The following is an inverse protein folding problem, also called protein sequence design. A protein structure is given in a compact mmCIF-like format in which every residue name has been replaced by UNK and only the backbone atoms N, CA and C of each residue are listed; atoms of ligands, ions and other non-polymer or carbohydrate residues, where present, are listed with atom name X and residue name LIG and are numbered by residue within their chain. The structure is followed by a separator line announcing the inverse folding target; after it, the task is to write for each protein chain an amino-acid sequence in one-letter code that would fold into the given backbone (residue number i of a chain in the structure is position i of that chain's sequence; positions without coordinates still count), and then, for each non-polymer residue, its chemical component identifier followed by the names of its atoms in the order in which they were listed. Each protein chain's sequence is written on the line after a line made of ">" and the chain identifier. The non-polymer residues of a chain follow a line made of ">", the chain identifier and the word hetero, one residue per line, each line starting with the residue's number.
data_IF_126311656506
#
_entry.id   IF_126311656506
#
_cell.length_a   1.000
_cell.length_b   1.000
_cell.length_c   1.000
_cell.angle_alpha   90.00
_cell.angle_beta   90.00
_cell.angle_gamma   90.00
#
_symmetry.space_group_name_H-M   'P 1'
#
loop_
_entity.id
_entity.type
_entity.pdbx_description
1 polymer ?
#
# COMPACT_ATOMS: atom_id res chain seq x y z
N UNK A 1 5.39 -17.90 -28.26
CA UNK A 1 5.24 -16.89 -29.52
C UNK A 1 4.47 -15.42 -28.86
N UNK A 2 4.66 -14.57 -29.32
CA UNK A 2 4.57 -13.27 -28.88
C UNK A 2 3.60 -12.50 -29.59
N UNK A 3 2.52 -12.03 -29.49
CA UNK A 3 1.72 -11.68 -30.04
C UNK A 3 1.36 -9.88 -29.31
N UNK A 4 2.03 -9.46 -29.88
CA UNK A 4 1.94 -7.77 -29.71
C UNK A 4 0.82 -7.10 -30.19
N UNK A 5 0.11 -5.84 -29.59
CA UNK A 5 -0.91 -5.20 -29.71
C UNK A 5 -0.46 -4.20 -29.58
N UNK A 6 -0.75 -2.80 -30.93
CA UNK A 6 0.11 -1.64 -30.96
C UNK A 6 -0.29 -0.83 -30.15
N UNK A 7 -0.02 -0.04 -29.63
CA UNK A 7 -0.46 1.35 -29.14
C UNK A 7 -0.39 2.22 -29.89
N UNK A 8 -1.12 2.98 -30.79
CA UNK A 8 -1.55 4.33 -31.44
C UNK A 8 -1.79 5.76 -30.61
N UNK A 9 -1.14 6.43 -30.76
CA UNK A 9 -1.05 8.03 -29.79
C UNK A 9 -1.09 8.78 -30.85
N UNK A 10 -2.35 9.65 -30.59
CA UNK A 10 -2.13 11.07 -31.06
C UNK A 10 -2.67 12.09 -32.77
N UNK A 11 -2.84 12.87 -33.12
CA UNK A 11 -3.11 14.22 -32.57
C UNK A 11 -4.55 15.08 -32.74
N UNK A 12 -4.38 16.65 -32.61
CA UNK A 12 -5.69 17.22 -32.31
C UNK A 12 -5.98 18.08 -33.47
N UNK A 13 -6.91 18.69 -33.32
CA UNK A 13 -6.93 20.17 -33.61
C UNK A 13 -8.47 21.09 -34.21
N UNK A 14 -8.80 21.70 -33.01
CA UNK A 14 -10.15 22.69 -33.50
C UNK A 14 -11.30 23.03 -34.11
N UNK A 15 -11.78 24.08 -33.15
CA UNK A 15 -12.91 25.12 -33.11
C UNK A 15 -14.14 25.02 -34.43
N UNK A 16 -15.11 25.71 -33.74
CA UNK A 16 -16.06 26.34 -34.26
C UNK A 16 -16.92 27.07 -33.09
N UNK A 17 -17.49 28.14 -33.30
CA UNK A 17 -18.01 29.36 -32.80
C UNK A 17 -19.80 28.71 -32.65
N UNK A 18 -20.82 29.52 -31.66
CA UNK A 18 -21.72 30.43 -31.95
C UNK A 18 -22.82 29.79 -32.00
N UNK A 19 -23.96 30.23 -30.84
CA UNK A 19 -25.02 30.68 -30.76
C UNK A 19 -26.30 30.49 -29.73
N UNK A 20 -26.51 31.43 -28.89
CA UNK A 20 -27.86 32.19 -28.87
C UNK A 20 -29.02 31.10 -28.41
N UNK A 21 -29.28 31.07 -26.83
CA UNK A 21 -30.55 31.30 -26.49
C UNK A 21 -30.89 31.30 -25.53
N UNK A 22 -31.04 32.55 -24.88
CA UNK A 22 -31.50 32.88 -23.72
C UNK A 22 -33.24 32.63 -23.51
N UNK A 23 -33.62 32.11 -22.15
CA UNK A 23 -35.32 32.44 -21.35
C UNK A 23 -34.92 33.00 -19.99
N UNK A 24 -35.19 34.24 -20.14
CA UNK A 24 -35.75 34.42 -18.56
C UNK A 24 -37.03 34.37 -18.00
N UNK A 25 -37.07 33.77 -16.90
CA UNK A 25 -38.75 34.08 -16.16
C UNK A 25 -39.00 34.18 -14.59
N UNK A 26 -38.63 35.41 -14.49
CA UNK A 26 -38.68 35.88 -13.12
C UNK A 26 -40.27 35.89 -12.93
N UNK A 27 -41.00 35.67 -11.35
CA UNK A 27 -41.52 36.31 -11.36
C UNK A 27 -41.22 35.72 -9.31
N UNK A 28 -41.63 37.07 -8.87
CA UNK A 28 -41.75 37.63 -7.19
C UNK A 28 -42.97 37.04 -6.74
N UNK A 29 -42.51 37.27 -5.14
CA UNK A 29 -43.95 37.01 -4.32
C UNK A 29 -45.12 38.00 -4.19
N UNK A 30 -45.98 37.44 -3.02
CA UNK A 30 -47.20 38.10 -2.14
C UNK A 30 -47.70 37.28 -1.35
N UNK A 31 -47.45 37.23 0.10
CA UNK A 31 -48.15 37.51 1.04
C UNK A 31 -49.58 37.30 1.44
N UNK A 32 -49.84 36.87 2.94
CA UNK A 32 -50.63 37.24 3.60
C UNK A 32 -51.18 36.41 4.40
N UNK A 33 -50.46 36.10 5.53
CA UNK A 33 -51.98 35.98 6.95
C UNK A 33 -52.33 34.53 7.36
N UNK A 34 -51.72 34.25 8.32
CA UNK A 34 -52.72 33.35 9.94
C UNK A 34 -53.76 32.91 10.09
N UNK A 35 -53.31 31.61 11.38
CA UNK A 35 -54.53 31.07 12.26
C UNK A 35 -54.95 29.81 11.88
N UNK A 36 -54.84 29.13 12.96
CA UNK A 36 -55.39 28.27 13.95
C UNK A 36 -56.37 27.35 13.89
N UNK A 37 -55.44 25.80 14.48
CA UNK A 37 -56.20 24.28 13.93
C UNK A 37 -57.70 24.80 14.98
N UNK A 38 -58.35 23.86 14.86
CA UNK A 38 -58.27 22.49 15.54
C UNK A 38 -58.63 21.18 15.34
N UNK A 39 -58.40 20.44 16.14
CA UNK A 39 -58.44 18.92 16.45
C UNK A 39 -60.07 18.19 16.09
N UNK A 40 -59.74 17.22 14.99
CA UNK A 40 -60.33 16.04 16.19
C UNK A 40 -60.53 14.55 15.08
N UNK A 41 -59.67 13.56 15.28
CA UNK A 41 -60.05 11.95 15.29
C UNK A 41 -59.69 11.19 13.98
N UNK A 42 -58.84 10.31 14.28
CA UNK A 42 -58.41 9.23 13.11
C UNK A 42 -59.64 7.94 12.68
N UNK A 43 -59.31 7.68 11.56
CA UNK A 43 -58.89 6.21 11.82
C UNK A 43 -57.75 5.68 11.32
N UNK A 44 -57.06 4.58 11.51
CA UNK A 44 -55.61 3.51 11.12
C UNK A 44 -55.91 3.34 9.71
N UNK A 45 -54.91 3.64 8.91
CA UNK A 45 -55.09 2.69 7.36
C UNK A 45 -53.54 2.54 7.86
N UNK A 46 -53.01 1.33 7.82
CA UNK A 46 -51.46 1.07 7.81
C UNK A 46 -51.74 0.61 6.22
N UNK A 47 -50.98 1.15 5.47
CA UNK A 47 -50.22 0.98 4.21
C UNK A 47 -48.31 1.38 4.15
N UNK A 48 -47.75 0.36 4.64
CA UNK A 48 -46.23 0.52 4.15
C UNK A 48 -46.69 0.17 2.33
N UNK A 49 -45.91 1.27 2.09
CA UNK A 49 -45.59 0.79 0.28
C UNK A 49 -44.13 0.64 0.32
N UNK A 50 -43.73 -1.19 0.98
CA UNK A 50 -42.54 -1.55 0.34
C UNK A 50 -42.30 -1.07 -0.99
N UNK A 51 -40.79 -0.59 -1.09
CA UNK A 51 -40.58 -0.35 -2.57
C UNK A 51 -40.04 -1.28 -2.87
N UNK A 52 -40.50 -2.06 -4.09
CA UNK A 52 -41.12 -3.05 -4.84
C UNK A 52 -39.67 -2.91 -6.23
N UNK A 53 -38.53 -3.21 -5.29
CA UNK A 53 -37.37 -3.27 -6.53
C UNK A 53 -37.87 -4.09 -7.63
N UNK A 54 -37.72 -3.67 -8.72
CA UNK A 54 -38.16 -4.13 -9.87
C UNK A 54 -37.23 -5.72 -10.07
N UNK A 55 -37.60 -7.14 -10.49
CA UNK A 55 -36.41 -7.94 -10.67
C UNK A 55 -35.09 -7.89 -11.59
N UNK A 56 -34.34 -8.01 -11.68
CA UNK A 56 -33.01 -7.65 -12.56
C UNK A 56 -33.52 -8.58 -13.39
N UNK A 57 -33.23 -8.28 -14.64
CA UNK A 57 -33.84 -9.25 -16.25
C UNK A 57 -33.10 -10.20 -15.93
N UNK A 58 -33.73 -11.53 -16.54
CA UNK A 58 -32.63 -12.63 -16.67
C UNK A 58 -31.34 -12.47 -17.25
N UNK A 59 -31.79 -11.90 -18.55
CA UNK A 59 -30.68 -11.27 -19.32
C UNK A 59 -29.50 -10.96 -18.80
N UNK A 60 -29.65 -10.38 -17.81
CA UNK A 60 -28.77 -9.51 -16.88
C UNK A 60 -28.02 -10.64 -16.05
N UNK A 61 -28.77 -11.12 -15.30
CA UNK A 61 -28.48 -12.47 -14.69
C UNK A 61 -27.40 -13.84 -15.90
N UNK A 62 -27.90 -13.87 -16.57
CA UNK A 62 -27.26 -14.50 -17.22
C UNK A 62 -25.74 -13.98 -18.04
N UNK A 63 -25.40 -12.75 -18.25
CA UNK A 63 -24.08 -12.20 -18.59
C UNK A 63 -23.39 -12.15 -16.90
N UNK A 64 -23.75 -12.08 -15.48
CA UNK A 64 -23.18 -12.33 -14.74
C UNK A 64 -23.61 -13.68 -13.74
N UNK A 65 -23.17 -14.73 -14.23
CA UNK A 65 -23.62 -16.16 -13.93
C UNK A 65 -22.81 -16.16 -12.22
N UNK A 66 -22.95 -16.95 -11.40
CA UNK A 66 -22.62 -16.82 -10.17
C UNK A 66 -21.09 -17.61 -10.25
N UNK A 67 -20.09 -17.38 -10.87
CA UNK A 67 -19.01 -17.46 -10.86
C UNK A 67 -18.48 -16.72 -9.85
N UNK A 68 -19.39 -16.12 -8.91
CA UNK A 68 -17.78 -15.81 -7.71
C UNK A 68 -17.37 -17.22 -7.04
N UNK A 69 -16.39 -17.71 -8.08
CA UNK A 69 -15.22 -19.02 -7.65
C UNK A 69 -14.72 -17.62 -6.35
N UNK A 70 -14.73 -17.92 -5.13
CA UNK A 70 -13.86 -17.73 -4.22
C UNK A 70 -12.63 -18.47 -5.36
N UNK A 71 -11.71 -18.05 -5.74
CA UNK A 71 -10.46 -18.35 -5.67
C UNK A 71 -10.15 -18.11 -4.44
N UNK A 72 -10.08 -19.68 -3.96
CA UNK A 72 -9.55 -20.03 -2.54
C UNK A 72 -8.24 -19.84 -3.00
N UNK A 73 -7.16 -18.88 -2.97
CA UNK A 73 -5.89 -18.72 -3.36
C UNK A 73 -5.23 -19.51 -2.25
N UNK A 74 -4.04 -20.28 -3.69
CA UNK A 74 -3.31 -21.48 -2.85
C UNK A 74 -2.30 -20.72 -2.42
N UNK A 75 -1.91 -20.77 -1.16
CA UNK A 75 -1.22 -20.23 -0.40
C UNK A 75 0.51 -20.53 -0.55
N UNK A 76 0.22 -22.11 -1.19
CA UNK A 76 1.26 -22.75 -1.51
C UNK A 76 2.49 -21.77 -2.65
N UNK A 77 1.07 -21.40 -4.23
CA UNK A 77 1.64 -21.06 -4.92
C UNK A 77 2.50 -19.58 -4.83
N UNK A 78 2.61 -19.02 -3.24
CA UNK A 78 3.12 -17.88 -3.21
C UNK A 78 3.52 -18.08 -1.96
N UNK A 79 4.73 -19.43 -1.52
CA UNK A 79 5.42 -19.79 -0.57
C UNK A 79 5.12 -20.09 0.89
N UNK A 80 3.44 -20.36 1.07
CA UNK A 80 3.11 -20.26 2.10
C UNK A 80 2.53 -18.91 2.05
N UNK A 81 2.82 -17.62 1.27
CA UNK A 81 1.99 -16.38 1.25
C UNK A 81 0.58 -16.26 1.25
N UNK A 82 -0.08 -15.84 2.55
CA UNK A 82 -1.68 -15.68 2.82
C UNK A 82 -1.80 -13.95 2.48
N UNK A 83 -2.78 -13.75 2.08
CA UNK A 83 -2.85 -11.85 1.72
C UNK A 83 -3.57 -11.91 2.76
N UNK A 84 -3.25 -10.60 3.13
CA UNK A 84 -4.09 -9.50 4.26
C UNK A 84 -5.25 -9.02 4.27
N UNK A 85 -5.50 -9.22 2.60
CA UNK A 85 -7.27 -8.79 2.00
C UNK A 85 -6.89 -9.46 1.07
N UNK A 86 -8.33 -9.63 0.91
CA UNK A 86 -9.10 -10.48 -0.77
C UNK A 86 -8.93 -9.28 -1.48
N UNK A 87 -8.91 -10.00 -2.90
CA UNK A 87 -8.83 -8.90 -4.41
C UNK A 87 -9.84 -8.73 -4.88
N UNK A 88 -10.63 -7.72 -4.78
CA UNK A 88 -11.40 -7.17 -5.41
C UNK A 88 -11.15 -6.60 -6.76
N UNK A 89 -12.10 -6.61 -7.69
CA UNK A 89 -11.31 -6.06 -8.97
C UNK A 89 -11.78 -4.48 -8.80
N UNK A 90 -10.47 -3.75 -8.84
CA UNK A 90 -10.70 -2.06 -8.66
C UNK A 90 -9.92 -1.94 -7.77
N UNK A 91 -9.92 -2.84 -6.38
CA UNK A 91 -8.88 -2.58 -5.51
C UNK A 91 -7.30 -2.89 -5.32
N UNK A 92 -6.43 -2.20 -5.14
CA UNK A 92 -5.12 -1.92 -5.50
C UNK A 92 -4.31 -2.07 -4.03
N UNK A 93 -3.43 -3.52 -4.29
CA UNK A 93 -1.95 -3.20 -2.66
C UNK A 93 -1.22 -2.09 -2.93
N UNK A 94 -0.84 -1.13 -2.60
CA UNK A 94 -0.25 0.25 -2.29
C UNK A 94 0.69 0.21 -1.09
N UNK A 95 1.92 0.70 -1.56
CA UNK A 95 2.34 0.70 -0.56
C UNK A 95 4.00 1.72 -1.12
N UNK A 96 4.81 2.76 -0.33
CA UNK A 96 5.84 3.37 -0.22
C UNK A 96 6.94 2.74 -0.25
N UNK A 97 7.69 2.70 -0.16
CA UNK A 97 9.70 2.49 0.21
C UNK A 97 10.62 3.11 -0.72
N UNK A 98 11.91 2.98 -0.02
CA UNK A 98 12.77 3.07 -0.48
C UNK A 98 13.53 1.81 -0.95
N UNK A 99 13.99 1.44 -2.34
CA UNK A 99 14.18 0.59 -3.11
C UNK A 99 16.02 0.21 -2.18
N UNK A 100 16.52 -1.23 -1.96
CA UNK A 100 18.02 -1.45 -1.84
C UNK A 100 18.52 -2.67 -2.30
N UNK A 101 19.36 -2.26 -3.27
CA UNK A 101 20.37 -3.01 -4.01
C UNK A 101 21.43 -3.97 -3.28
N UNK A 102 21.34 -4.85 -3.09
CA UNK A 102 22.71 -5.18 -2.21
C UNK A 102 24.02 -5.16 -2.97
N UNK A 103 24.85 -5.45 -2.50
CA UNK A 103 26.25 -5.64 -3.11
C UNK A 103 26.43 -7.55 -2.73
N UNK A 104 27.66 -8.27 -3.24
CA UNK A 104 27.70 -9.01 -3.81
C UNK A 104 27.81 -9.97 -2.61
N UNK A 105 29.01 -9.32 -1.74
CA UNK A 105 29.33 -9.51 -0.44
C UNK A 105 28.07 -10.08 0.87
N UNK A 106 27.04 -9.05 0.35
CA UNK A 106 25.82 -9.18 1.29
C UNK A 106 25.12 -10.23 1.26
N UNK A 107 25.42 -11.17 -0.29
CA UNK A 107 24.57 -12.83 -0.52
C UNK A 107 24.92 -13.86 0.37
N UNK A 108 26.93 -13.95 0.77
CA UNK A 108 27.09 -14.53 1.42
C UNK A 108 26.72 -14.18 2.92
N UNK A 109 26.79 -13.24 3.45
CA UNK A 109 26.33 -12.92 4.60
C UNK A 109 25.06 -13.65 4.37
N UNK A 110 23.99 -13.15 4.00
CA UNK A 110 22.74 -13.66 4.16
C UNK A 110 22.92 -15.08 4.31
N UNK A 111 23.33 -15.90 3.64
CA UNK A 111 23.45 -16.81 3.26
C UNK A 111 23.92 -18.02 5.09
N UNK A 112 24.78 -17.07 5.54
CA UNK A 112 25.64 -17.77 6.68
C UNK A 112 24.49 -17.69 7.84
N UNK A 113 23.98 -15.89 7.88
CA UNK A 113 22.93 -15.30 8.79
C UNK A 113 21.61 -16.66 8.67
N UNK A 114 21.35 -17.15 7.34
CA UNK A 114 20.11 -18.03 7.11
C UNK A 114 20.18 -19.30 7.50
N UNK A 115 21.70 -19.81 7.64
CA UNK A 115 22.68 -21.01 8.23
C UNK A 115 22.03 -21.08 9.03
N UNK A 116 22.47 -20.25 10.30
CA UNK A 116 22.66 -19.51 12.06
C UNK A 116 21.52 -19.76 12.45
N UNK A 117 20.16 -18.91 11.35
CA UNK A 117 18.94 -19.21 11.81
C UNK A 117 18.39 -20.02 12.10
N UNK A 118 18.14 -20.86 10.76
CA UNK A 118 17.85 -22.58 10.48
C UNK A 118 18.37 -23.70 11.39
N UNK A 119 19.02 -23.17 12.31
CA UNK A 119 19.92 -24.26 13.38
C UNK A 119 18.85 -24.12 14.11
N UNK A 120 17.68 -22.83 14.34
CA UNK A 120 17.05 -23.39 15.27
C UNK A 120 15.81 -23.51 14.29
N UNK A 121 15.44 -24.46 13.83
CA UNK A 121 14.21 -25.36 13.14
C UNK A 121 13.08 -24.61 12.32
N UNK A 122 13.56 -23.47 12.26
CA UNK A 122 12.94 -22.31 11.46
C UNK A 122 13.23 -22.66 9.64
N UNK A 123 12.31 -22.94 9.04
CA UNK A 123 12.98 -22.54 7.50
C UNK A 123 12.26 -21.05 6.78
N UNK A 124 13.57 -20.57 6.54
CA UNK A 124 13.57 -19.30 6.21
C UNK A 124 13.58 -19.08 4.78
N UNK A 125 13.11 -18.43 4.30
CA UNK A 125 12.96 -17.79 3.00
C UNK A 125 13.46 -16.47 2.15
N UNK A 126 14.66 -16.77 2.34
CA UNK A 126 15.60 -15.03 1.81
C UNK A 126 14.43 -13.92 1.10
N UNK A 127 14.46 -12.81 0.93
CA UNK A 127 13.57 -11.86 0.33
C UNK A 127 14.50 -12.06 -1.15
N UNK A 128 13.53 -11.56 -1.93
CA UNK A 128 13.85 -11.29 -3.59
C UNK A 128 14.38 -10.14 -3.60
N UNK A 129 13.16 -9.07 -2.75
CA UNK A 129 13.30 -7.50 -2.97
C UNK A 129 13.99 -7.20 -1.76
N UNK A 130 14.59 -6.21 -2.11
CA UNK A 130 15.31 -5.72 -0.02
C UNK A 130 14.60 -3.44 -0.79
N UNK A 131 14.07 -3.73 0.19
CA UNK A 131 13.45 -2.11 0.29
C UNK A 131 13.08 -1.90 1.97
N UNK A 132 13.08 -0.60 2.46
CA UNK A 132 12.87 -0.20 3.24
C UNK A 132 11.48 0.71 3.20
N UNK A 133 10.46 0.30 3.71
CA UNK A 133 9.63 1.06 3.46
C UNK A 133 8.99 2.01 4.94
N UNK A 134 8.25 2.79 4.24
CA UNK A 134 7.83 4.16 4.33
C UNK A 134 6.13 4.45 4.65
N UNK A 135 5.79 3.05 4.27
CA UNK A 135 4.18 3.54 4.32
C UNK A 135 3.36 2.33 4.48
N UNK A 136 2.53 2.26 5.54
CA UNK A 136 1.61 0.01 5.26
C UNK A 136 1.49 0.06 3.93
N UNK A 137 0.86 -0.97 3.55
CA UNK A 137 0.69 -1.58 2.59
C UNK A 137 -0.87 -1.68 2.60
N UNK A 138 -1.68 -0.53 2.48
CA UNK A 138 -3.04 0.08 2.07
C UNK A 138 -3.63 -0.37 0.67
N UNK A 139 -5.06 -0.46 1.21
CA UNK A 139 -5.68 -0.67 -0.63
C UNK A 139 -6.30 0.55 -1.34
N UNK A 140 -5.72 0.89 -2.59
CA UNK A 140 -6.30 1.78 -3.55
C UNK A 140 -6.94 1.72 -4.65
N UNK A 141 -7.91 2.38 -4.69
CA UNK A 141 -8.92 1.73 -6.20
C UNK A 141 -8.07 2.91 -6.96
N UNK A 142 -8.04 1.72 -8.06
CA UNK A 142 -7.77 2.27 -9.52
C UNK A 142 -7.89 3.69 -9.84
N UNK A 143 -8.86 4.26 -9.94
CA UNK A 143 -9.24 5.66 -10.28
C UNK A 143 -8.13 6.73 -9.11
N UNK A 144 -8.07 6.48 -8.03
CA UNK A 144 -7.13 7.34 -6.82
C UNK A 144 -5.83 7.13 -7.16
N UNK A 145 -5.28 6.02 -8.40
CA UNK A 145 -3.74 5.72 -8.30
C UNK A 145 -2.98 6.78 -8.79
N UNK A 146 -3.81 7.80 -10.05
CA UNK A 146 -2.99 8.79 -10.91
C UNK A 146 -3.20 9.72 -9.53
N UNK A 147 -3.86 10.14 -8.85
CA UNK A 147 -4.22 11.53 -8.26
C UNK A 147 -3.08 11.20 -7.18
N UNK A 148 -2.68 10.32 -6.24
CA UNK A 148 -2.33 9.62 -5.17
C UNK A 148 -0.87 10.15 -5.59
N UNK A 149 -0.55 9.30 -6.61
CA UNK A 149 1.20 9.87 -7.82
C UNK A 149 1.70 10.87 -7.95
N UNK A 150 0.76 12.01 -7.72
CA UNK A 150 0.79 12.95 -8.58
C UNK A 150 0.96 13.68 -6.55
N UNK A 151 0.02 13.69 -6.03
CA UNK A 151 0.27 14.61 -4.58
C UNK A 151 1.45 13.81 -4.11
N UNK A 152 1.40 12.66 -3.95
CA UNK A 152 2.81 12.02 -3.70
C UNK A 152 4.27 12.57 -4.41
N UNK A 153 4.61 12.88 -5.50
CA UNK A 153 5.17 13.66 -6.43
C UNK A 153 5.63 15.32 -5.78
N UNK A 154 4.49 15.86 -5.78
CA UNK A 154 4.66 17.12 -5.23
C UNK A 154 5.16 17.40 -3.51
N UNK A 155 4.57 16.36 -2.60
CA UNK A 155 5.37 15.80 -1.28
C UNK A 155 6.08 16.39 -1.16
N UNK A 156 7.21 15.45 -2.13
CA UNK A 156 8.47 14.83 -2.30
C UNK A 156 9.47 15.96 -3.17
N UNK A 157 8.91 17.04 -3.57
CA UNK A 157 9.51 17.34 -4.75
C UNK A 157 11.22 17.78 -3.99
N UNK A 158 10.83 18.40 -2.76
CA UNK A 158 12.12 19.40 -1.50
C UNK A 158 12.79 18.38 -1.15
N UNK A 159 12.79 17.07 -1.04
CA UNK A 159 13.42 16.12 -0.09
C UNK A 159 14.89 15.89 -0.90
N UNK A 160 15.66 16.14 -0.55
CA UNK A 160 17.10 15.59 -1.06
C UNK A 160 17.56 14.02 -0.63
N UNK A 161 18.60 13.74 -1.32
CA UNK A 161 19.37 12.89 -0.97
C UNK A 161 20.08 12.23 0.28
N UNK A 162 20.05 11.14 0.45
CA UNK A 162 20.80 10.97 1.78
C UNK A 162 21.13 9.85 1.44
N UNK A 163 22.20 9.37 2.25
CA UNK A 163 22.36 7.93 2.97
C UNK A 163 22.41 7.29 4.24
N UNK A 164 21.70 5.95 4.44
CA UNK A 164 21.36 5.82 5.65
C UNK A 164 22.32 4.16 5.91
N UNK A 165 22.65 4.43 7.31
CA UNK A 165 22.85 2.72 7.23
C UNK A 165 22.15 1.89 8.30
N UNK A 166 21.96 0.61 8.16
CA UNK A 166 21.58 -0.52 8.64
C UNK A 166 22.73 -1.54 9.43
N UNK A 167 22.66 -1.89 10.75
CA UNK A 167 23.34 -2.76 11.22
C UNK A 167 23.05 -3.50 12.05
N UNK A 168 21.80 -3.16 12.82
CA UNK A 168 21.65 -3.95 13.77
C UNK A 168 20.00 -4.83 13.51
N UNK A 169 20.55 -6.54 13.59
CA UNK A 169 19.48 -7.31 13.35
C UNK A 169 18.16 -6.87 14.40
N UNK A 170 17.40 -7.95 14.19
CA UNK A 170 16.20 -7.74 14.86
C UNK A 170 15.12 -8.41 14.13
N UNK A 171 14.29 -8.97 14.78
CA UNK A 171 13.24 -10.14 14.57
C UNK A 171 11.78 -9.28 14.24
N UNK A 172 10.78 -9.11 13.37
CA UNK A 172 9.72 -8.45 13.23
C UNK A 172 9.08 -9.58 12.53
N UNK A 173 7.44 -8.91 13.29
CA UNK A 173 6.42 -9.63 13.37
C UNK A 173 5.49 -8.50 12.41
N UNK A 174 4.64 -9.66 11.31
CA UNK A 174 2.88 -8.88 10.94
C UNK A 174 1.95 -8.49 11.72
N UNK A 175 1.42 -7.80 11.61
CA UNK A 175 0.29 -7.67 12.28
C UNK A 175 -0.67 -8.49 12.48
N UNK A 176 -1.04 -9.68 11.54
CA UNK A 176 -1.68 -11.07 11.75
C UNK A 176 -0.89 -11.88 12.41
N UNK A 177 0.16 -11.87 12.61
CA UNK A 177 0.91 -12.90 13.09
C UNK A 177 1.51 -14.21 12.48
N UNK A 178 1.46 -13.69 10.84
CA UNK A 178 1.08 -15.00 9.95
C UNK A 178 2.72 -15.32 9.67
N UNK A 179 3.54 -14.36 10.23
CA UNK A 179 5.19 -14.11 9.75
C UNK A 179 6.05 -13.45 10.10
N UNK A 180 7.14 -13.99 10.48
CA UNK A 180 8.12 -13.09 11.03
C UNK A 180 8.76 -12.94 9.78
N UNK A 181 10.00 -11.77 10.26
CA UNK A 181 10.98 -11.15 9.28
C UNK A 181 12.38 -11.11 10.31
N UNK A 182 13.19 -11.28 9.54
CA UNK A 182 14.62 -11.05 9.40
C UNK A 182 15.01 -9.80 8.76
N UNK A 183 15.20 -8.75 9.71
CA UNK A 183 15.69 -7.51 9.64
C UNK A 183 16.85 -7.13 9.90
N UNK A 184 17.08 -5.97 9.53
CA UNK A 184 18.22 -5.47 9.69
C UNK A 184 17.82 -3.73 9.94
N UNK A 185 17.93 -3.04 11.34
CA UNK A 185 17.18 -1.81 11.74
C UNK A 185 18.61 -1.00 11.26
N UNK A 186 17.95 0.20 10.93
CA UNK A 186 18.26 1.47 10.57
C UNK A 186 19.26 1.97 11.94
N UNK A 187 20.52 2.70 11.56
CA UNK A 187 21.49 3.01 12.92
C UNK A 187 21.63 4.64 12.38
N UNK A 188 21.33 4.96 11.05
CA UNK A 188 21.69 6.36 10.73
C UNK A 188 20.45 6.77 9.69
N UNK A 189 20.46 7.91 9.73
CA UNK A 189 19.55 8.46 8.44
C UNK A 189 17.96 8.64 9.12
N UNK A 190 18.28 8.21 10.73
CA UNK A 190 16.00 7.93 11.12
C UNK A 190 15.75 9.06 10.75
N UNK A 191 16.20 10.17 11.17
CA UNK A 191 15.71 11.40 11.12
C UNK A 191 15.15 12.00 9.61
N UNK A 192 15.78 12.00 8.72
CA UNK A 192 15.52 11.73 6.93
C UNK A 192 14.44 11.59 6.78
N UNK A 193 14.49 9.57 7.21
CA UNK A 193 13.01 8.46 7.27
C UNK A 193 12.40 9.15 8.01
N UNK A 194 12.18 9.65 8.68
CA UNK A 194 11.20 10.09 9.59
C UNK A 194 10.31 11.34 9.04
N UNK A 195 11.56 12.24 8.21
CA UNK A 195 10.54 13.03 7.56
C UNK A 195 10.02 12.78 6.23
N UNK A 196 10.78 11.94 5.71
CA UNK A 196 10.27 10.95 4.29
C UNK A 196 8.71 10.81 5.09
N UNK A 197 8.51 9.98 6.38
CA UNK A 197 7.36 9.04 6.06
C UNK A 197 6.43 10.08 6.66
N UNK A 198 6.70 11.17 7.50
CA UNK A 198 5.64 12.07 7.50
C UNK A 198 5.12 12.95 6.15
N UNK A 199 5.62 13.12 5.24
CA UNK A 199 5.76 13.30 4.00
C UNK A 199 4.83 12.40 3.05
N UNK A 200 5.00 11.33 2.89
CA UNK A 200 3.72 10.15 3.01
C UNK A 200 2.54 10.22 3.55
N UNK A 201 2.73 10.10 4.90
CA UNK A 201 1.93 10.12 5.73
C UNK A 201 1.06 11.49 5.26
N UNK A 202 1.32 12.31 4.64
CA UNK A 202 0.60 13.88 4.36
C UNK A 202 -0.67 13.25 3.20
N UNK A 203 0.20 12.67 2.17
CA UNK A 203 -0.60 11.90 1.27
C UNK A 203 -1.30 11.00 1.46
N UNK A 204 -1.34 10.22 2.56
CA UNK A 204 -2.41 8.67 2.77
C UNK A 204 -3.37 9.53 4.06
N UNK A 205 -3.13 10.28 4.40
CA UNK A 205 -4.18 11.02 5.30
C UNK A 205 -5.23 11.50 4.31
N UNK A 206 -4.66 12.44 3.14
CA UNK A 206 -5.65 13.16 1.89
C UNK A 206 -6.49 11.81 1.37
N UNK A 207 -6.10 11.02 1.50
CA UNK A 207 -6.78 9.82 0.57
C UNK A 207 -7.61 8.70 1.25
N UNK A 208 -7.41 9.79 2.42
CA UNK A 208 -7.82 8.40 4.16
C UNK A 208 -7.59 7.30 4.05
N UNK A 209 -6.25 7.06 3.73
CA UNK A 209 -5.64 5.95 4.34
C UNK A 209 -4.82 5.87 5.30
N UNK A 210 -4.70 4.29 6.13
CA UNK A 210 -3.79 4.48 7.03
C UNK A 210 -2.53 4.75 7.31
N UNK A 211 -1.75 5.48 7.97
CA UNK A 211 -0.83 6.29 7.98
C UNK A 211 0.08 5.15 8.44
N UNK A 212 1.67 6.18 8.36
CA UNK A 212 2.75 4.78 9.01
C UNK A 212 2.50 4.41 10.51
N UNK A 213 3.50 3.83 11.12
CA UNK A 213 3.22 3.49 12.59
C UNK A 213 3.66 4.30 13.30
N UNK A 214 3.04 4.18 14.46
CA UNK A 214 2.95 5.32 15.48
C UNK A 214 4.76 5.92 15.65
N UNK A 215 5.17 4.65 16.53
CA UNK A 215 6.92 4.90 16.43
C UNK A 215 7.21 3.51 15.53
N UNK A 216 8.02 4.14 14.44
CA UNK A 216 8.52 3.49 13.34
C UNK A 216 10.14 2.96 13.39
N UNK A 217 9.94 1.69 13.30
CA UNK A 217 11.31 0.91 13.21
C UNK A 217 11.55 0.77 11.55
N UNK A 218 12.18 1.59 11.15
CA UNK A 218 12.74 1.52 9.85
C UNK A 218 14.00 -0.01 9.65
N UNK A 219 13.74 -0.64 8.58
CA UNK A 219 14.66 -2.03 8.56
C UNK A 219 14.47 -2.00 6.83
N UNK A 220 15.60 -3.09 6.94
CA UNK A 220 15.31 -4.04 5.53
C UNK A 220 15.20 -5.08 6.02
N UNK A 221 14.33 -5.97 5.31
CA UNK A 221 14.17 -7.14 5.88
C UNK A 221 14.46 -8.10 4.52
N UNK A 222 15.41 -9.22 5.21
CA UNK A 222 16.23 -10.02 4.42
C UNK A 222 15.94 -11.02 3.99
N UNK A 223 15.30 -11.78 4.96
CA UNK A 223 14.54 -13.36 5.34
C UNK A 223 12.97 -13.29 5.66
N UNK A 224 12.40 -14.08 5.87
CA UNK A 224 10.93 -14.38 6.24
C UNK A 224 10.42 -15.90 6.50
N UNK A 225 9.59 -16.19 7.82
CA UNK A 225 9.22 -17.53 7.84
C UNK A 225 7.87 -17.35 8.26
N UNK A 226 7.11 -18.45 7.77
CA UNK A 226 5.83 -18.55 8.22
C UNK A 226 5.19 -18.92 9.84
N UNK A 227 4.14 -18.15 10.33
CA UNK A 227 4.39 -18.27 11.49
C UNK A 227 5.03 -17.23 12.81
N UNK A 228 4.80 -16.89 13.49
CA UNK A 228 5.10 -16.17 14.65
C UNK A 228 6.23 -16.78 15.69
N UNK A 229 7.95 -17.21 15.06
CA UNK A 229 8.58 -17.48 15.56
C UNK A 229 9.70 -16.40 16.44
N UNK A 230 8.75 -15.08 17.00
CA UNK A 230 9.57 -13.72 17.20
C UNK A 230 10.47 -14.13 18.93
N UNK A 231 9.73 -15.11 19.95
CA UNK A 231 10.37 -15.33 21.18
C UNK A 231 11.21 -16.44 20.69
N UNK A 232 11.51 -17.17 20.03
CA UNK A 232 12.30 -18.12 19.45
C UNK A 232 13.87 -17.77 18.86
N UNK A 233 13.28 -16.70 18.27
CA UNK A 233 14.58 -16.25 17.56
C UNK A 233 15.17 -14.61 18.37
N UNK A 234 14.47 -14.17 19.05
CA UNK A 234 15.07 -13.51 20.09
C UNK A 234 16.61 -13.78 20.70
N UNK A 235 16.63 -14.96 21.29
CA UNK A 235 17.20 -15.56 22.20
C UNK A 235 18.42 -15.52 21.33
N UNK A 236 18.24 -16.33 20.08
CA UNK A 236 19.22 -16.61 18.66
C UNK A 236 20.12 -15.54 17.76
N UNK A 237 19.38 -14.19 18.43
CA UNK A 237 19.55 -12.85 17.40
C UNK A 237 21.11 -12.13 18.25
N UNK A 238 21.33 -12.83 19.05
CA UNK A 238 22.91 -11.77 19.83
C UNK A 238 23.96 -13.00 18.87
N UNK A 239 23.86 -13.92 18.88
CA UNK A 239 24.69 -14.76 18.16
C UNK A 239 24.87 -14.22 16.58
N UNK A 240 23.34 -14.18 15.87
CA UNK A 240 23.66 -13.81 14.27
C UNK A 240 24.19 -12.19 14.43
N UNK A 241 23.93 -11.67 15.72
CA UNK A 241 24.83 -10.31 15.54
C UNK A 241 26.01 -10.13 15.43
N UNK A 242 27.04 -11.25 15.93
CA UNK A 242 28.41 -11.46 15.97
C UNK A 242 28.63 -11.77 14.58
N UNK A 243 28.00 -12.48 13.97
CA UNK A 243 28.27 -12.87 12.32
C UNK A 243 28.51 -11.08 11.54
N UNK A 244 27.75 -10.37 12.19
CA UNK A 244 27.99 -8.88 11.55
C UNK A 244 28.64 -8.51 12.25
N UNK A 245 29.50 -8.21 13.71
CA UNK A 245 29.71 -7.50 14.19
C UNK A 245 31.33 -7.73 14.10
N UNK A 246 31.63 -9.21 13.74
CA UNK A 246 32.68 -9.99 13.95
C UNK A 246 33.21 -10.01 12.82
N UNK A 247 32.76 -9.72 11.57
CA UNK A 247 32.95 -10.09 10.20
C UNK A 247 34.26 -9.14 9.44
N UNK A 248 35.04 -10.15 8.92
CA UNK A 248 36.44 -9.75 8.52
C UNK A 248 36.77 -8.38 8.66
N UNK A 249 36.07 -7.73 7.55
CA UNK A 249 36.41 -6.04 7.24
C UNK A 249 35.71 -5.16 8.48
N UNK A 250 35.22 -5.27 9.34
CA UNK A 250 34.67 -5.00 10.70
C UNK A 250 32.83 -4.97 10.44
N UNK A 251 32.23 -4.36 11.22
CA UNK A 251 30.95 -4.59 11.08
C UNK A 251 30.43 -4.42 10.11
N UNK A 252 29.69 -5.59 9.54
CA UNK A 252 29.18 -5.38 8.61
C UNK A 252 27.77 -4.69 8.76
N UNK A 253 27.81 -3.18 7.13
CA UNK A 253 26.17 -2.36 7.52
C UNK A 253 25.72 -2.48 5.91
N UNK A 254 24.31 -2.61 5.87
CA UNK A 254 23.93 -2.38 4.59
C UNK A 254 23.81 -0.89 4.88
N UNK A 255 24.76 -0.06 3.42
CA UNK A 255 24.60 1.53 3.19
C UNK A 255 23.52 1.43 1.98
N UNK A 256 22.70 2.42 2.28
CA UNK A 256 21.21 2.55 1.11
C UNK A 256 21.62 4.52 0.67
N UNK A 257 22.05 4.58 -0.32
CA UNK A 257 21.71 5.67 -1.05
C UNK A 257 20.54 5.93 -1.32
N UNK A 258 19.99 6.55 -0.64
CA UNK A 258 18.88 7.13 -0.65
C UNK A 258 18.58 8.25 -1.89
N UNK A 259 18.37 7.67 -3.08
CA UNK A 259 18.01 8.20 -4.56
C UNK A 259 16.70 8.41 -4.93
N UNK A 260 16.00 7.85 -4.76
CA UNK A 260 14.33 7.51 -5.06
C UNK A 260 13.59 7.04 -3.85
N UNK A 261 11.99 7.52 -4.18
CA UNK A 261 11.22 6.45 -3.78
C UNK A 261 10.61 5.89 -4.89
N UNK A 262 9.89 4.48 -4.45
CA UNK A 262 9.01 3.78 -5.00
C UNK A 262 8.00 3.92 -4.53
N UNK A 263 6.77 4.04 -5.48
CA UNK A 263 5.20 3.40 -4.55
C UNK A 263 5.20 2.26 -5.81
N UNK A 264 4.84 1.45 -5.00
CA UNK A 264 4.50 0.09 -5.49
C UNK A 264 2.90 -0.08 -5.46
N UNK A 265 1.69 -0.43 -6.63
CA UNK A 265 0.54 -0.20 -6.70
C UNK A 265 0.33 -1.75 -7.35
N UNK A 266 -0.23 -2.53 -6.62
CA UNK A 266 -0.45 -3.84 -7.54
C UNK A 266 0.97 -4.59 -8.58
N UNK A 267 0.93 -4.37 -9.85
CA UNK A 267 1.72 -4.72 -10.70
C UNK A 267 2.49 -3.40 -11.05
N UNK A 268 2.15 -2.78 -10.73
CA UNK A 268 2.77 -0.83 -11.45
C UNK A 268 3.49 0.14 -10.06
N UNK A 269 5.00 0.04 -10.68
CA UNK A 269 5.86 0.42 -9.42
C UNK A 269 6.20 2.37 -10.31
N UNK A 270 5.92 3.03 -9.58
CA UNK A 270 5.73 4.68 -9.38
C UNK A 270 7.33 5.35 -8.73
N UNK A 271 7.96 5.70 -9.89
CA UNK A 271 9.25 6.30 -8.87
C UNK A 271 8.79 8.08 -8.80
N UNK A 272 9.86 8.21 -7.60
CA UNK A 272 10.14 9.86 -7.09
C UNK A 272 11.91 9.82 -6.82
N UNK A 273 12.24 10.62 -7.47
CA UNK A 273 13.72 10.63 -7.65
C UNK A 273 13.57 12.03 -6.41
N UNK A 274 14.89 12.13 -5.41
CA UNK A 274 15.07 12.87 -4.40
C UNK A 274 16.13 13.61 -5.26
N UNK A 275 15.95 15.15 -4.82
CA UNK A 275 16.98 16.04 -5.04
C UNK A 275 18.40 15.65 -4.79
N UNK A 276 19.39 16.30 -5.84
CA UNK A 276 20.78 15.94 -5.30
C UNK A 276 21.33 16.64 -4.78
#
# INVERSE_FOLDING_TARGET
>A
MLVGYSSSSEEESEAATDRNKSFSRKCQEEDGGNNASPARKKPKIEEQVAKTRLPVPDCLLAMFPDEVSSQTEDSSLHGGRVRSFQHERGNWATYVYLPYHPEEEFGELLEELLSAAGAHGAVWTPQEEFHLSLSQTVVLRHHWIQPFNQSLRAGLVHYKRFVCSAGRLKVYCNAERTRTFLGMEVCTGHAQLLDLAQAVDRTMKEFRLETFYTEPSFHVSLAWCVGDLTGQMEECIQEMQRLIDDHEEGPFLLRLDCVELRCSTGNKTFRFPLEP
#
